data_IF_059653313327
#
_entry.id   IF_059653313327
#
_cell.length_a   1.000
_cell.length_b   1.000
_cell.length_c   1.000
_cell.angle_alpha   90.00
_cell.angle_beta   90.00
_cell.angle_gamma   90.00
#
_symmetry.space_group_name_H-M   'P 1'
#
loop_
_entity.id
_entity.type
_entity.pdbx_description
1 polymer ?
#
# COMPACT_ATOMS: atom_id res chain seq x y z
N UNK A 1 2.03 1.98 -19.33
CA UNK A 1 0.92 1.27 -19.59
C UNK A 1 0.42 0.67 -18.65
N UNK A 2 -0.41 1.01 -17.82
CA UNK A 2 -0.79 -0.10 -16.73
C UNK A 2 -1.25 -1.36 -16.77
N UNK A 3 -1.05 -2.37 -16.01
CA UNK A 3 -1.61 -3.61 -16.32
C UNK A 3 -3.06 -3.50 -15.70
N UNK A 4 -4.03 -4.52 -16.85
CA UNK A 4 -5.47 -4.88 -16.97
C UNK A 4 -5.89 -4.93 -15.74
N UNK A 5 -5.44 -5.52 -14.92
CA UNK A 5 -6.22 -5.39 -13.52
C UNK A 5 -6.23 -4.33 -12.67
N UNK A 6 -5.31 -3.50 -12.69
CA UNK A 6 -5.36 -2.18 -12.09
C UNK A 6 -6.50 -1.87 -11.96
N UNK A 7 -7.44 -1.76 -13.37
CA UNK A 7 -8.61 -1.09 -14.00
C UNK A 7 -9.51 -1.50 -13.19
N UNK A 8 -9.80 -2.76 -12.73
CA UNK A 8 -11.19 -3.33 -11.91
C UNK A 8 -11.49 -2.56 -10.54
N UNK A 9 -11.89 -3.37 -9.92
CA UNK A 9 -12.67 -2.81 -8.39
C UNK A 9 -11.29 -3.50 -7.69
N UNK A 10 -11.01 -2.49 -6.69
CA UNK A 10 -9.86 -2.79 -5.64
C UNK A 10 -10.54 -3.03 -4.13
N UNK A 11 -10.67 -3.88 -3.42
CA UNK A 11 -11.28 -3.94 -1.99
C UNK A 11 -9.97 -3.24 -1.06
N UNK A 12 -9.95 -2.62 -0.38
CA UNK A 12 -8.98 -1.97 0.92
C UNK A 12 -9.99 -1.59 1.97
N UNK A 13 -9.59 -1.59 3.09
CA UNK A 13 -10.21 -1.03 4.73
C UNK A 13 -9.10 -1.42 5.35
N UNK A 14 -9.08 -0.36 6.12
CA UNK A 14 -8.03 -0.40 7.88
C UNK A 14 -8.93 -1.09 8.68
N UNK A 15 -8.55 -2.63 8.60
CA UNK A 15 -9.27 -3.17 9.57
C UNK A 15 -8.37 -4.65 9.88
N UNK A 16 -8.34 -5.13 10.92
CA UNK A 16 -7.80 -6.51 11.41
C UNK A 16 -8.48 -7.76 10.80
N UNK A 17 -8.41 -7.81 9.58
CA UNK A 17 -8.52 -8.90 9.28
C UNK A 17 -7.67 -9.94 9.67
N UNK A 18 -8.79 -11.28 9.51
CA UNK A 18 -7.88 -12.54 9.31
C UNK A 18 -7.92 -13.23 7.93
N UNK A 19 -7.55 -14.41 7.96
CA UNK A 19 -7.28 -15.30 6.68
C UNK A 19 -8.76 -15.59 6.24
N UNK A 20 -9.39 -15.94 7.15
CA UNK A 20 -10.98 -16.58 7.43
C UNK A 20 -12.11 -15.28 6.81
N UNK A 21 -11.80 -14.45 7.85
CA UNK A 21 -12.51 -13.16 7.77
C UNK A 21 -12.27 -12.80 6.33
N UNK A 22 -11.28 -12.85 5.74
CA UNK A 22 -10.89 -11.71 4.22
C UNK A 22 -11.77 -13.11 3.31
N UNK A 23 -11.51 -14.24 3.48
CA UNK A 23 -12.07 -14.87 2.42
C UNK A 23 -13.67 -15.15 2.72
N UNK A 24 -13.78 -14.90 3.76
CA UNK A 24 -15.87 -14.91 3.70
C UNK A 24 -16.22 -13.52 3.10
N UNK A 25 -15.58 -12.53 3.00
CA UNK A 25 -15.40 -11.12 2.44
C UNK A 25 -15.49 -11.69 0.92
N UNK A 26 -14.35 -11.60 0.39
CA UNK A 26 -14.16 -12.03 -0.67
C UNK A 26 -15.45 -12.90 -1.87
N UNK A 27 -15.48 -14.36 -0.87
CA UNK A 27 -16.79 -15.18 -1.26
C UNK A 27 -18.23 -14.54 -1.14
N UNK A 28 -18.31 -14.08 -0.27
CA UNK A 28 -19.69 -12.99 -0.08
C UNK A 28 -19.97 -11.98 -1.43
N UNK A 29 -18.65 -11.40 -1.80
CA UNK A 29 -18.71 -10.68 -3.07
C UNK A 29 -18.88 -10.98 -4.13
N UNK A 30 -18.47 -12.86 -4.43
CA UNK A 30 -18.33 -13.24 -5.66
C UNK A 30 -19.84 -13.31 -5.55
N UNK A 31 -20.65 -14.47 -4.67
CA UNK A 31 -22.06 -14.69 -4.36
C UNK A 31 -22.67 -13.35 -5.05
N UNK A 32 -22.45 -11.91 -4.78
CA UNK A 32 -22.84 -10.98 -4.84
C UNK A 32 -23.00 -10.85 -6.34
N UNK A 33 -22.45 -10.95 -7.26
CA UNK A 33 -21.82 -10.78 -8.73
C UNK A 33 -20.95 -9.77 -8.51
N UNK A 34 -20.27 -8.97 -7.64
CA UNK A 34 -19.16 -7.89 -7.50
C UNK A 34 -18.04 -8.63 -7.86
N UNK A 35 -17.34 -8.10 -9.05
CA UNK A 35 -15.79 -8.95 -8.81
C UNK A 35 -14.91 -7.63 -8.55
N UNK A 36 -13.76 -8.36 -7.97
CA UNK A 36 -12.59 -7.61 -7.44
C UNK A 36 -11.53 -7.94 -8.63
N UNK A 37 -10.51 -7.15 -8.76
CA UNK A 37 -9.30 -7.20 -9.42
C UNK A 37 -8.00 -7.57 -8.34
N UNK A 38 -8.43 -6.73 -7.23
CA UNK A 38 -7.36 -6.63 -6.47
C UNK A 38 -7.84 -6.62 -5.15
N UNK A 39 -6.98 -7.34 -3.82
CA UNK A 39 -7.06 -7.21 -2.34
C UNK A 39 -6.06 -6.82 -1.87
N UNK A 40 -6.38 -5.49 -1.44
CA UNK A 40 -5.47 -4.55 -0.49
C UNK A 40 -5.62 -5.04 0.64
N UNK A 41 -4.21 -5.30 1.47
CA UNK A 41 -4.20 -5.88 3.29
C UNK A 41 -2.99 -4.80 3.46
N UNK A 42 -3.85 -3.97 4.93
CA UNK A 42 -3.51 -2.89 5.16
C UNK A 42 -3.07 -3.51 6.51
N UNK A 43 -2.14 -2.26 7.10
CA UNK A 43 -0.52 -2.62 7.92
C UNK A 43 -0.94 -3.63 9.13
N UNK A 44 -2.06 -4.65 9.47
CA UNK A 44 -1.99 -5.66 10.33
C UNK A 44 -2.00 -7.00 9.74
N UNK A 45 -1.43 -6.74 8.22
CA UNK A 45 -0.80 -7.73 7.65
C UNK A 45 0.16 -8.41 8.41
N UNK A 46 1.61 -7.51 9.32
CA UNK A 46 2.63 -7.70 9.85
C UNK A 46 2.09 -7.79 11.60
N UNK A 47 3.23 -7.87 12.29
CA UNK A 47 2.85 -7.53 13.48
C UNK A 47 2.86 -6.00 14.02
N UNK A 48 1.54 -6.23 15.14
CA UNK A 48 1.42 -4.49 15.10
C UNK A 48 1.07 -4.31 16.94
N UNK A 49 0.33 -5.39 16.98
CA UNK A 49 -0.45 -5.59 18.92
C UNK A 49 1.02 -5.91 19.48
N UNK A 50 1.64 -7.10 19.23
CA UNK A 50 2.76 -7.75 19.90
C UNK A 50 3.81 -7.59 20.04
N UNK A 51 4.43 -6.17 19.35
CA UNK A 51 5.68 -5.93 19.17
C UNK A 51 6.24 -5.22 20.85
N UNK A 52 7.33 -5.66 20.88
CA UNK A 52 7.70 -4.59 22.25
C UNK A 52 7.85 -3.38 21.88
N UNK A 53 7.51 -2.30 23.06
CA UNK A 53 7.61 -0.90 22.66
C UNK A 53 9.62 -0.45 22.44
N UNK A 54 10.43 -1.54 22.71
CA UNK A 54 11.58 -1.15 22.98
C UNK A 54 12.51 -0.79 21.25
N UNK A 55 11.23 -1.52 20.45
CA UNK A 55 11.33 -1.72 18.63
C UNK A 55 11.04 -0.38 18.08
N UNK A 56 10.17 0.48 18.51
CA UNK A 56 9.71 1.41 17.99
C UNK A 56 7.64 1.60 18.41
N UNK A 57 7.03 2.17 17.16
CA UNK A 57 5.87 2.63 16.87
C UNK A 57 5.26 1.15 16.60
N UNK A 58 5.78 0.25 16.06
CA UNK A 58 5.16 -0.75 14.85
C UNK A 58 4.47 -0.49 14.38
N UNK A 59 4.42 0.61 13.38
CA UNK A 59 4.00 1.18 12.48
C UNK A 59 4.56 0.75 10.72
N UNK A 60 5.91 0.62 11.10
CA UNK A 60 6.70 0.08 10.28
C UNK A 60 6.90 -1.68 10.23
N UNK A 61 6.52 -2.33 9.91
CA UNK A 61 6.87 -3.75 9.78
C UNK A 61 6.74 -4.67 8.84
N UNK A 62 7.12 -5.84 8.55
CA UNK A 62 7.95 -6.82 7.42
C UNK A 62 7.38 -8.43 7.53
N UNK A 63 7.46 -8.82 9.41
CA UNK A 63 7.26 -9.94 10.08
C UNK A 63 5.70 -10.11 9.79
N UNK A 64 4.85 -11.04 9.16
CA UNK A 64 3.38 -11.64 9.18
C UNK A 64 2.78 -11.83 10.42
N UNK A 65 1.87 -11.21 10.65
CA UNK A 65 1.21 -11.45 12.37
C UNK A 65 0.36 -13.28 11.80
N UNK A 66 1.01 -13.92 12.20
CA UNK A 66 0.98 -15.24 11.97
C UNK A 66 -0.40 -15.98 12.85
N UNK A 67 -0.90 -14.75 13.86
CA UNK A 67 -2.01 -15.28 14.39
C UNK A 67 -3.12 -15.33 13.30
N UNK A 68 -3.53 -13.94 12.57
CA UNK A 68 -4.09 -13.58 11.21
C UNK A 68 -3.94 -14.19 10.19
N UNK A 69 -2.98 -14.18 9.99
CA UNK A 69 -2.79 -15.24 8.71
C UNK A 69 -1.72 -16.43 8.73
N UNK A 70 -1.92 -17.41 9.06
CA UNK A 70 -0.92 -18.35 9.53
C UNK A 70 -0.34 -19.00 8.83
N UNK A 71 -0.41 -19.11 7.60
CA UNK A 71 -0.22 -19.41 6.39
C UNK A 71 0.03 -18.24 5.08
N UNK A 72 0.58 -17.05 4.95
CA UNK A 72 0.88 -16.16 3.75
C UNK A 72 0.77 -16.84 2.53
N UNK A 73 1.18 -17.94 2.45
CA UNK A 73 1.79 -18.06 1.14
C UNK A 73 0.50 -18.99 0.58
N UNK A 74 -0.22 -19.57 1.30
CA UNK A 74 -1.71 -20.42 1.01
C UNK A 74 -2.71 -19.38 0.78
N UNK A 75 -2.83 -18.17 1.53
CA UNK A 75 -3.81 -17.49 1.86
C UNK A 75 -3.70 -16.46 0.47
N UNK A 76 -2.52 -16.07 -0.21
CA UNK A 76 -2.51 -15.33 -1.40
C UNK A 76 -2.36 -16.59 -2.19
N UNK A 77 -2.01 -17.54 -2.67
CA UNK A 77 -2.33 -18.48 -3.60
C UNK A 77 -3.92 -18.90 -3.88
N UNK A 78 -4.67 -18.78 -2.37
CA UNK A 78 -6.09 -18.82 -2.79
C UNK A 78 -6.19 -17.43 -2.90
N UNK A 79 -6.06 -16.39 -3.07
CA UNK A 79 -6.00 -14.99 -3.67
C UNK A 79 -6.05 -14.87 -5.19
N UNK A 80 -4.84 -15.86 -4.91
CA UNK A 80 -4.69 -15.59 -6.94
C UNK A 80 -5.70 -16.48 -7.83
N UNK A 81 -6.44 -17.87 -7.15
CA UNK A 81 -6.89 -18.53 -7.67
C UNK A 81 -8.34 -17.82 -7.94
N UNK A 82 -8.90 -16.83 -7.05
CA UNK A 82 -9.78 -16.18 -7.46
C UNK A 82 -9.77 -14.70 -7.95
N UNK A 83 -8.80 -14.74 -8.92
CA UNK A 83 -8.09 -13.71 -10.30
C UNK A 83 -8.40 -12.56 -9.33
N UNK A 84 -7.77 -12.50 -8.09
CA UNK A 84 -7.04 -11.34 -7.64
C UNK A 84 -5.70 -11.03 -7.53
N UNK A 85 -5.13 -10.29 -7.91
CA UNK A 85 -3.34 -9.54 -7.50
C UNK A 85 -3.43 -9.17 -5.60
N UNK A 86 -2.91 -9.10 -5.34
CA UNK A 86 -2.38 -8.32 -3.97
C UNK A 86 -1.13 -7.63 -3.42
N UNK A 87 -1.60 -6.45 -2.75
CA UNK A 87 -0.59 -5.49 -2.27
C UNK A 87 -0.71 -5.57 -0.82
N UNK A 88 0.33 -5.07 -0.31
CA UNK A 88 0.45 -5.27 0.85
C UNK A 88 0.56 -3.14 1.31
N UNK A 89 0.35 -2.97 2.31
CA UNK A 89 0.84 -1.26 3.10
C UNK A 89 2.24 -1.22 3.31
N UNK A 90 2.77 -0.75 3.61
CA UNK A 90 4.14 -0.23 3.77
C UNK A 90 4.27 0.86 4.68
N UNK A 91 4.84 0.88 5.44
CA UNK A 91 5.30 1.82 6.41
C UNK A 91 6.85 2.41 6.32
N UNK A 92 7.48 2.43 5.51
CA UNK A 92 9.33 1.81 5.88
C UNK A 92 10.34 2.49 6.55
N UNK A 93 10.00 3.73 7.40
CA UNK A 93 10.41 4.89 8.07
C UNK A 93 11.16 4.51 8.50
N UNK A 94 10.98 3.44 9.89
CA UNK A 94 11.47 2.86 10.97
C UNK A 94 12.69 2.12 10.70
N UNK A 95 12.74 1.43 9.54
CA UNK A 95 13.78 0.38 8.75
C UNK A 95 13.59 -0.82 9.51
N UNK A 96 14.18 -1.94 9.80
CA UNK A 96 14.35 -3.35 9.99
C UNK A 96 14.59 -3.21 11.52
N UNK A 97 13.49 -4.06 12.45
CA UNK A 97 13.98 -3.80 13.58
C UNK A 97 14.45 -5.59 13.87
N UNK A 98 14.66 -5.48 15.29
CA UNK A 98 16.03 -6.94 15.68
C UNK A 98 14.71 -7.66 15.93
N UNK A 99 13.71 -7.75 16.20
CA UNK A 99 11.98 -8.17 16.02
C UNK A 99 12.00 -9.28 14.10
N UNK A 100 11.93 -8.36 13.44
CA UNK A 100 11.72 -8.78 11.91
C UNK A 100 12.46 -10.19 12.16
N UNK A 101 11.27 -10.86 11.11
CA UNK A 101 12.03 -12.11 10.45
C UNK A 101 13.09 -11.70 9.34
N UNK A 102 13.15 -10.91 8.57
CA UNK A 102 14.29 -10.22 7.90
C UNK A 102 15.27 -9.85 8.48
N UNK A 103 15.77 -9.08 9.91
CA UNK A 103 16.50 -8.92 10.30
C UNK A 103 17.99 -9.29 10.36
N UNK A 104 17.88 -10.59 10.80
CA UNK A 104 19.25 -10.93 10.38
C UNK A 104 19.49 -11.11 9.22
N UNK A 105 19.59 -11.54 7.95
CA UNK A 105 19.34 -11.70 6.12
C UNK A 105 20.05 -10.03 6.05
N UNK A 106 18.93 -8.97 6.33
CA UNK A 106 19.49 -7.63 6.24
C UNK A 106 21.21 -7.48 6.57
N UNK A 107 21.00 -7.74 8.02
CA UNK A 107 22.22 -7.16 9.19
C UNK A 107 23.83 -7.92 7.95
N UNK A 108 23.50 -9.41 8.03
CA UNK A 108 24.45 -9.59 7.63
C UNK A 108 24.74 -9.19 5.83
N UNK A 109 23.76 -8.52 5.05
CA UNK A 109 24.50 -8.18 3.44
C UNK A 109 24.52 -6.93 3.64
N UNK A 110 24.28 -6.28 4.67
CA UNK A 110 24.44 -5.11 4.99
C UNK A 110 26.15 -4.88 5.77
N UNK A 111 26.57 -5.94 6.80
CA UNK A 111 28.07 -6.46 7.17
C UNK A 111 28.54 -5.05 8.27
N UNK A 112 27.39 -4.70 8.60
CA UNK A 112 27.78 -2.96 9.47
C UNK A 112 27.41 -2.49 10.61
N UNK A 113 25.67 -3.87 11.23
CA UNK A 113 24.81 -3.59 11.80
C UNK A 113 25.42 -4.51 13.16
N UNK A 114 25.25 -3.94 14.11
CA UNK A 114 25.54 -4.55 15.45
C UNK A 114 24.53 -5.56 16.29
N UNK A 115 24.37 -6.61 15.67
CA UNK A 115 23.02 -7.35 15.45
C UNK A 115 23.42 -8.12 17.20
N UNK A 116 24.31 -8.20 17.82
CA UNK A 116 24.87 -8.51 19.40
C UNK A 116 24.11 -7.59 20.23
N UNK A 117 23.90 -6.11 20.03
CA UNK A 117 23.05 -5.08 21.08
C UNK A 117 21.59 -4.70 20.26
N UNK A 118 21.05 -5.63 19.44
CA UNK A 118 19.95 -5.24 18.47
C UNK A 118 19.84 -4.21 18.24
N UNK A 119 20.59 -3.51 17.14
CA UNK A 119 20.59 -2.58 16.33
C UNK A 119 20.10 -2.47 15.17
N UNK A 120 18.79 -1.38 15.47
CA UNK A 120 18.46 -1.17 13.98
C UNK A 120 18.76 -1.26 12.56
N UNK A 121 18.77 -1.73 11.86
CA UNK A 121 18.72 -1.52 9.88
C UNK A 121 17.85 -0.33 10.14
N UNK A 122 18.72 0.94 10.08
CA UNK A 122 18.15 2.13 9.91
C UNK A 122 17.46 2.35 8.15
N UNK A 123 16.31 2.93 8.09
CA UNK A 123 15.81 3.05 6.49
C UNK A 123 16.50 4.25 5.68
N UNK A 124 17.73 3.69 5.16
CA UNK A 124 18.02 5.05 4.11
C UNK A 124 18.14 4.84 2.39
N UNK A 125 16.69 4.81 2.18
CA UNK A 125 17.04 5.04 0.76
C UNK A 125 17.51 5.64 -0.41
N UNK A 126 18.69 6.33 0.05
CA UNK A 126 19.24 6.92 -0.71
C UNK A 126 20.81 6.38 -1.12
N UNK A 127 20.89 5.28 0.36
CA UNK A 127 21.84 4.31 0.03
C UNK A 127 21.98 3.10 -0.99
N UNK A 128 23.05 3.84 -1.74
CA UNK A 128 22.46 1.72 -2.68
C UNK A 128 22.31 0.79 -1.97
N UNK A 129 24.03 0.56 -1.53
CA UNK A 129 23.76 -0.56 -0.18
C UNK A 129 22.47 -1.11 0.26
N UNK A 130 22.20 -0.07 0.85
CA UNK A 130 20.62 -0.12 1.87
C UNK A 130 19.77 -0.65 0.55
N UNK A 131 19.36 0.25 -0.31
CA UNK A 131 18.24 -0.44 -1.01
C UNK A 131 18.55 -1.21 -1.77
N UNK A 132 19.69 -2.27 -2.54
CA UNK A 132 19.81 -3.43 -3.27
C UNK A 132 19.54 -4.29 -1.66
N UNK A 133 20.05 -4.45 -0.76
CA UNK A 133 19.93 -4.97 0.51
C UNK A 133 17.98 -5.60 0.94
N UNK A 134 17.30 -4.10 1.13
CA UNK A 134 16.20 -3.89 1.30
C UNK A 134 15.34 -5.01 0.32
N UNK A 135 15.92 -4.45 -0.90
CA UNK A 135 14.39 -5.24 -1.81
C UNK A 135 15.11 -6.63 -1.78
N UNK A 136 16.30 -6.94 -1.61
CA UNK A 136 16.66 -8.60 -1.76
C UNK A 136 16.48 -9.04 -0.46
N UNK A 137 16.47 -8.86 0.71
CA UNK A 137 16.22 -9.70 1.85
C UNK A 137 15.10 -9.34 2.59
N UNK A 138 14.05 -8.19 2.16
CA UNK A 138 12.91 -7.75 3.15
C UNK A 138 12.07 -7.98 1.86
N UNK A 139 11.65 -7.56 0.90
CA UNK A 139 10.64 -7.15 -0.18
C UNK A 139 10.75 -8.51 -1.12
N UNK A 140 11.50 -9.02 -1.64
CA UNK A 140 11.62 -10.13 -2.45
C UNK A 140 11.24 -11.34 -1.95
N UNK A 141 11.54 -11.58 -0.53
CA UNK A 141 10.39 -13.08 -0.26
C UNK A 141 9.25 -13.04 0.24
N UNK A 142 8.39 -11.76 0.60
CA UNK A 142 7.49 -11.71 0.49
C UNK A 142 6.49 -11.58 -0.67
N UNK A 143 6.96 -10.97 -2.20
CA UNK A 143 6.60 -11.68 -3.45
C UNK A 143 7.08 -12.88 -3.58
N UNK A 144 7.84 -13.92 -2.94
CA UNK A 144 7.81 -15.21 -3.67
C UNK A 144 6.92 -16.22 -2.79
N UNK A 145 6.04 -15.79 -2.17
CA UNK A 145 4.54 -15.88 -0.67
C UNK A 145 3.62 -15.45 -2.01
N UNK A 146 3.80 -14.52 -2.87
CA UNK A 146 2.36 -14.33 -3.53
C UNK A 146 2.26 -12.93 -3.82
N UNK A 147 3.10 -11.29 -2.83
CA UNK A 147 2.60 -10.31 -3.23
C UNK A 147 2.97 -10.23 -4.65
N UNK A 148 1.85 -8.75 -5.25
CA UNK A 148 2.10 -8.84 -6.95
C UNK A 148 2.74 -7.43 -6.82
N UNK A 149 2.94 -6.21 -5.85
CA UNK A 149 3.06 -4.95 -5.94
C UNK A 149 3.20 -4.72 -4.75
N UNK A 150 3.41 -3.71 -4.50
CA UNK A 150 3.92 -2.50 -2.76
C UNK A 150 2.71 -1.55 -2.76
N UNK A 151 1.67 -1.56 -1.92
CA UNK A 151 1.62 0.02 -1.16
C UNK A 151 2.11 0.85 -0.34
N UNK A 152 2.85 1.95 -0.82
CA UNK A 152 4.08 2.72 -0.39
C UNK A 152 2.91 3.52 0.35
N UNK A 153 3.04 3.86 1.83
CA UNK A 153 1.98 4.21 2.32
C UNK A 153 3.22 5.68 2.89
N UNK A 154 3.56 6.24 2.52
CA UNK A 154 4.85 6.93 3.22
C UNK A 154 3.90 8.35 3.74
N UNK A 155 3.86 8.85 5.10
CA UNK A 155 3.50 9.55 6.07
C UNK A 155 4.50 9.60 6.69
N UNK A 156 5.62 10.18 6.78
CA UNK A 156 6.82 9.91 7.64
C UNK A 156 7.84 11.62 7.53
N UNK A 157 6.80 12.42 6.38
CA UNK A 157 7.85 13.43 6.19
C UNK A 157 9.18 13.30 5.32
N UNK A 158 10.03 14.07 5.46
CA UNK A 158 11.13 14.40 4.94
C UNK A 158 12.62 13.87 5.65
N UNK A 159 12.89 12.60 5.44
CA UNK A 159 13.74 12.15 5.88
C UNK A 159 14.52 11.40 5.38
N UNK A 160 15.45 12.09 4.69
CA UNK A 160 16.63 11.48 3.76
C UNK A 160 17.68 12.15 4.67
N UNK A 161 18.72 11.41 4.13
CA UNK A 161 20.02 11.90 4.28
C UNK A 161 20.69 12.92 3.07
N UNK A 162 19.86 13.12 1.98
CA UNK A 162 20.74 13.75 1.02
C UNK A 162 19.12 15.81 0.82
N UNK A 163 19.68 16.04 1.29
CA UNK A 163 18.86 17.59 1.39
C UNK A 163 17.60 18.21 0.24
N UNK A 164 17.11 18.11 0.19
CA UNK A 164 16.04 18.34 -0.64
C UNK A 164 15.17 16.93 -1.48
N UNK A 165 16.07 15.87 -1.02
CA UNK A 165 15.47 14.62 -1.36
C UNK A 165 14.20 13.94 -0.60
N UNK A 166 13.10 13.87 -1.24
CA UNK A 166 11.80 13.70 -1.05
C UNK A 166 12.03 12.15 -0.85
N UNK A 167 11.83 11.29 0.22
CA UNK A 167 12.48 9.49 0.06
C UNK A 167 10.81 8.80 -0.57
N UNK A 168 10.11 9.72 -1.07
CA UNK A 168 8.33 9.18 -1.58
C UNK A 168 8.91 9.27 -2.89
N UNK A 169 10.13 10.05 -3.53
CA UNK A 169 9.98 9.90 -4.88
C UNK A 169 11.25 8.56 -5.37
N UNK A 170 12.37 8.64 -4.08
CA UNK A 170 13.01 7.07 -4.20
C UNK A 170 11.88 6.03 -3.96
N UNK A 171 11.24 5.95 -2.89
CA UNK A 171 10.56 4.55 -2.83
C UNK A 171 9.66 4.75 -4.30
N UNK A 172 8.95 5.53 -4.93
CA UNK A 172 8.24 5.22 -5.84
C UNK A 172 8.85 4.46 -7.15
N UNK A 173 10.26 5.22 -7.47
CA UNK A 173 11.03 4.95 -8.14
C UNK A 173 11.51 3.49 -8.54
N UNK A 174 12.27 3.38 -7.69
CA UNK A 174 12.37 2.13 -6.93
C UNK A 174 12.24 0.58 -6.66
N UNK A 175 10.89 0.73 -6.34
CA UNK A 175 9.90 -0.26 -6.32
C UNK A 175 8.97 -0.17 -7.09
N UNK A 176 8.93 0.70 -9.08
CA UNK A 176 8.15 0.93 -9.76
C UNK A 176 9.00 -0.09 -10.70
N UNK A 177 10.62 0.35 -10.75
CA UNK A 177 11.58 -0.38 -11.66
C UNK A 177 11.73 -1.93 -11.36
N UNK A 178 11.70 -2.08 -9.66
CA UNK A 178 12.05 -3.67 -9.18
C UNK A 178 10.65 -4.32 -9.48
N UNK A 179 9.33 -3.57 -9.66
CA UNK A 179 8.29 -4.76 -10.05
C UNK A 179 8.71 -4.81 -11.19
N UNK A 180 9.19 -4.36 -12.39
CA UNK A 180 9.25 -4.59 -13.63
C UNK A 180 10.35 -5.90 -14.04
N UNK A 181 11.11 -6.06 -13.13
CA UNK A 181 12.33 -6.88 -13.27
C UNK A 181 12.19 -8.39 -13.91
N UNK A 182 10.87 -8.93 -14.03
CA UNK A 182 10.73 -9.83 -14.66
C UNK A 182 10.09 -9.72 -15.68
N UNK A 183 10.11 -8.39 -16.54
CA UNK A 183 9.35 -8.15 -17.68
C UNK A 183 7.88 -8.17 -17.78
N UNK A 184 7.47 -8.02 -16.55
CA UNK A 184 5.65 -7.31 -16.56
C UNK A 184 5.83 -6.19 -16.60
N UNK A 185 4.57 -5.89 -16.47
CA UNK A 185 4.12 -4.27 -16.53
C UNK A 185 4.12 -3.86 -14.85
N UNK A 186 4.79 -2.89 -14.60
CA UNK A 186 5.03 -2.65 -13.49
C UNK A 186 4.00 -1.24 -12.50
N UNK A 187 3.77 -1.88 -11.40
CA UNK A 187 2.61 -0.99 -10.87
C UNK A 187 3.34 -0.78 -9.40
N UNK A 188 3.10 0.36 -8.77
CA UNK A 188 2.82 0.77 -7.07
C UNK A 188 1.60 1.59 -6.99
N UNK A 189 1.07 1.39 -5.71
CA UNK A 189 0.58 1.90 -5.05
C UNK A 189 1.00 2.95 -3.99
N UNK A 190 0.65 4.28 -4.39
CA UNK A 190 1.44 4.89 -3.76
C UNK A 190 0.96 6.45 -3.32
N UNK A 191 1.08 7.24 -2.38
CA UNK A 191 0.82 8.82 -2.16
C UNK A 191 1.53 9.36 -3.02
N UNK A 192 1.40 10.65 -3.75
CA UNK A 192 1.95 11.60 -4.21
C UNK A 192 3.14 11.95 -3.42
N UNK A 193 3.84 12.33 -4.71
CA UNK A 193 5.47 13.19 -4.23
C UNK A 193 5.45 14.47 -4.94
N UNK A 194 4.78 15.12 -5.42
CA UNK A 194 4.56 16.38 -6.49
C UNK A 194 4.79 15.79 -7.94
N UNK A 195 5.19 16.99 -8.89
CA UNK A 195 5.07 16.93 -10.38
C UNK A 195 6.28 15.48 -10.70
N UNK A 196 5.72 14.63 -11.50
CA UNK A 196 6.55 13.49 -12.42
C UNK A 196 5.84 12.28 -11.68
N UNK A 197 5.08 12.28 -10.50
CA UNK A 197 4.78 11.22 -9.62
C UNK A 197 3.74 10.21 -10.90
N UNK A 198 3.24 10.77 -11.65
CA UNK A 198 2.50 10.31 -12.84
C UNK A 198 3.55 8.99 -13.65
N UNK A 199 4.87 9.34 -13.59
CA UNK A 199 5.44 8.17 -14.00
C UNK A 199 5.67 6.77 -12.83
N UNK A 200 4.68 6.89 -12.25
CA UNK A 200 4.66 5.74 -11.02
C UNK A 200 3.63 5.83 -10.63
N UNK A 201 2.85 4.99 -11.57
CA UNK A 201 1.35 4.60 -11.18
C UNK A 201 1.22 3.46 -10.26
N UNK A 202 -0.36 3.41 -9.62
CA UNK A 202 -1.05 4.32 -9.26
C UNK A 202 -0.82 5.16 -8.06
N UNK A 203 -1.36 6.49 -8.14
CA UNK A 203 -1.44 7.37 -6.81
C UNK A 203 -2.99 7.15 -6.12
N UNK A 204 -3.07 7.63 -4.53
CA UNK A 204 -4.12 7.64 -4.05
C UNK A 204 -3.99 9.28 -3.19
N UNK A 205 -4.88 9.64 -2.72
CA UNK A 205 -5.49 10.71 -2.05
C UNK A 205 -4.89 10.35 -0.28
N UNK A 206 -4.85 9.15 -0.04
CA UNK A 206 -4.77 8.86 1.41
C UNK A 206 -5.71 9.26 2.13
N UNK A 207 -5.96 9.52 3.67
CA UNK A 207 -6.83 9.14 4.57
C UNK A 207 -7.93 10.72 4.52
N UNK A 208 -8.66 10.58 3.53
CA UNK A 208 -9.75 11.77 2.99
C UNK A 208 -10.34 11.62 4.15
N UNK A 209 -11.03 12.64 4.98
CA UNK A 209 -11.99 13.04 6.02
C UNK A 209 -13.28 12.92 5.04
N UNK A 210 -14.18 12.56 5.84
CA UNK A 210 -15.15 12.65 5.63
C UNK A 210 -16.26 13.98 5.68
N UNK A 211 -15.61 14.67 4.87
CA UNK A 211 -16.27 16.08 5.07
C UNK A 211 -17.07 16.70 3.22
N UNK A 212 -17.48 17.64 3.50
CA UNK A 212 -18.38 18.16 2.13
C UNK A 212 -17.02 18.86 1.69
N UNK A 213 -16.28 19.49 2.11
CA UNK A 213 -15.48 20.64 1.79
C UNK A 213 -14.10 19.75 0.88
N UNK A 214 -13.71 18.33 1.57
CA UNK A 214 -13.00 17.18 1.65
C UNK A 214 -13.53 16.90 0.01
N UNK A 215 -14.80 16.49 -0.16
CA UNK A 215 -15.79 15.98 -1.30
C UNK A 215 -15.58 17.46 -2.29
N UNK A 216 -15.94 18.23 -2.44
CA UNK A 216 -16.00 19.27 -3.21
C UNK A 216 -14.44 19.54 -3.51
N UNK A 217 -13.69 19.33 -2.67
CA UNK A 217 -12.10 19.46 -3.48
C UNK A 217 -11.62 18.45 -4.67
N UNK A 218 -12.48 17.13 -4.39
CA UNK A 218 -11.70 16.45 -5.01
C UNK A 218 -11.77 16.32 -7.21
N UNK A 219 -13.07 16.88 -7.10
CA UNK A 219 -13.12 17.03 -8.49
C UNK A 219 -12.17 18.16 -9.11
N UNK A 220 -11.94 19.15 -8.60
CA UNK A 220 -10.69 20.51 -8.69
C UNK A 220 -9.27 19.76 -8.37
N UNK A 221 -8.86 18.79 -7.48
CA UNK A 221 -7.91 18.24 -7.35
C UNK A 221 -7.73 17.50 -8.54
N UNK A 222 -8.55 16.69 -8.77
CA UNK A 222 -8.48 15.70 -10.13
C UNK A 222 -8.24 16.15 -11.45
N UNK A 223 -8.87 17.25 -11.52
CA UNK A 223 -8.74 18.23 -12.95
C UNK A 223 -7.23 19.06 -13.07
N UNK A 224 -6.92 19.26 -12.00
CA UNK A 224 -5.64 20.12 -11.96
C UNK A 224 -4.44 19.25 -11.92
N UNK A 225 -4.90 18.18 -11.29
CA UNK A 225 -3.62 16.96 -11.43
C UNK A 225 -3.33 16.40 -13.12
N UNK A 226 -4.50 16.47 -13.74
CA UNK A 226 -4.60 15.77 -15.26
C UNK A 226 -3.99 16.88 -16.09
N UNK A 227 -3.57 18.22 -15.44
CA UNK A 227 -3.05 18.76 -16.44
C UNK A 227 -1.45 18.69 -16.42
N UNK A 228 -0.88 18.15 -15.06
CA UNK A 228 0.10 17.80 -15.16
C UNK A 228 0.61 15.92 -15.29
N UNK A 229 -0.44 15.20 -16.12
CA UNK A 229 -0.09 14.07 -16.23
C UNK A 229 -0.55 13.12 -15.09
N UNK A 230 -1.26 13.66 -14.02
CA UNK A 230 -0.98 12.57 -12.63
C UNK A 230 -3.18 12.29 -12.68
N UNK A 231 -3.04 11.59 -14.01
CA UNK A 231 -4.36 10.81 -14.67
C UNK A 231 -4.90 9.39 -13.42
N UNK A 232 -3.56 8.28 -13.33
CA UNK A 232 -3.71 7.56 -12.58
C UNK A 232 -4.17 7.17 -10.92
N UNK A 233 -4.94 7.99 -10.64
CA UNK A 233 -4.87 8.38 -9.19
C UNK A 233 -6.38 7.69 -8.73
N UNK A 234 -6.38 7.29 -7.34
CA UNK A 234 -7.87 7.39 -6.68
C UNK A 234 -8.19 8.32 -5.35
N UNK A 235 -9.07 8.63 -5.16
CA UNK A 235 -10.06 8.70 -3.51
C UNK A 235 -10.62 7.76 -3.37
N UNK A 236 -10.11 8.12 -2.03
CA UNK A 236 -10.82 6.90 -0.39
C UNK A 236 -12.42 7.02 -1.17
N UNK A 237 -12.51 6.29 -2.01
CA UNK A 237 -14.45 6.10 -2.16
C UNK A 237 -15.30 5.67 -1.03
N UNK A 238 -16.02 6.85 -0.34
CA UNK A 238 -16.76 6.83 0.68
C UNK A 238 -15.87 7.31 1.90
N UNK A 239 -14.96 8.10 1.86
CA UNK A 239 -14.16 8.55 2.92
C UNK A 239 -13.18 7.58 3.65
N UNK A 240 -12.27 7.80 4.75
CA UNK A 240 -11.30 7.06 5.71
C UNK A 240 -11.84 7.62 6.72
N UNK A 241 -11.24 8.77 7.35
CA UNK A 241 -12.08 8.78 9.04
C UNK A 241 -12.64 9.98 9.48
N UNK A 242 -12.73 10.41 10.36
CA UNK A 242 -13.74 11.51 10.64
C UNK A 242 -15.50 11.70 10.27
N UNK A 243 -16.10 10.05 9.95
CA UNK A 243 -17.35 10.18 9.61
C UNK A 243 -17.97 9.72 10.57
N UNK A 244 -19.63 9.87 10.43
CA UNK A 244 -20.59 9.23 11.51
C UNK A 244 -21.07 7.93 10.52
N UNK A 245 -21.52 6.86 11.20
CA UNK A 245 -22.05 5.76 10.50
C UNK A 245 -23.43 6.01 9.72
N UNK A 246 -23.84 6.16 8.90
CA UNK A 246 -25.13 6.28 8.48
C UNK A 246 -25.71 7.85 8.35
N UNK A 247 -24.69 8.11 7.61
CA UNK A 247 -24.64 9.90 7.53
C UNK A 247 -25.12 9.55 5.99
N UNK A 248 -26.24 10.51 5.61
CA UNK A 248 -26.50 10.91 4.10
C UNK A 248 -25.60 11.50 3.52
N UNK A 249 -24.31 11.96 4.02
CA UNK A 249 -23.30 12.17 3.22
C UNK A 249 -22.30 11.40 2.56
N UNK A 250 -22.12 10.01 3.60
CA UNK A 250 -21.42 9.11 3.11
C UNK A 250 -21.94 8.25 2.02
N UNK A 251 -23.15 8.29 1.74
CA UNK A 251 -23.80 8.12 0.62
C UNK A 251 -24.00 8.72 -0.44
N UNK A 252 -24.08 9.58 -0.62
CA UNK A 252 -23.92 11.17 -1.67
C UNK A 252 -22.62 11.35 -1.64
N UNK A 253 -21.61 10.91 -0.92
CA UNK A 253 -19.95 10.78 -1.25
C UNK A 253 -19.64 9.63 -2.14
N UNK A 254 -20.32 8.63 -1.73
CA UNK A 254 -19.38 7.49 -2.66
C UNK A 254 -20.90 7.57 -4.04
N UNK A 255 -21.84 7.88 -3.94
CA UNK A 255 -22.58 7.97 -4.74
C UNK A 255 -21.96 9.08 -6.26
N UNK A 256 -21.53 10.57 -5.76
CA UNK A 256 -21.00 11.50 -6.36
C UNK A 256 -19.39 11.52 -6.66
N UNK A 257 -19.20 10.88 -6.56
CA UNK A 257 -17.76 9.85 -6.70
C UNK A 257 -17.44 8.75 -7.61
N UNK A 258 -18.70 7.81 -7.50
CA UNK A 258 -18.65 6.96 -8.42
C UNK A 258 -19.42 7.30 -9.87
N UNK A 259 -20.45 8.79 -9.85
CA UNK A 259 -20.60 9.54 -11.01
C UNK A 259 -19.68 9.95 -11.95
N UNK A 260 -18.38 10.95 -10.69
CA UNK A 260 -17.10 11.60 -11.78
C UNK A 260 -16.72 10.75 -12.19
N UNK A 261 -16.50 9.07 -11.82
CA UNK A 261 -15.67 8.20 -12.06
C UNK A 261 -15.97 7.57 -13.68
N UNK A 262 -17.76 7.56 -13.55
CA UNK A 262 -18.09 6.61 -14.57
C UNK A 262 -17.83 7.37 -15.83
N UNK A 263 -18.02 9.05 -15.88
CA UNK A 263 -17.64 10.03 -16.68
C UNK A 263 -15.94 10.39 -17.25
N UNK A 264 -15.28 9.72 -16.47
CA UNK A 264 -13.83 10.30 -16.80
C UNK A 264 -13.07 8.90 -17.15
N UNK A 265 -12.70 8.78 -18.61
CA UNK A 265 -12.01 7.57 -19.02
C UNK A 265 -10.51 7.22 -18.70
N UNK A 266 -10.61 7.74 -17.23
CA UNK A 266 -8.95 7.21 -16.76
C UNK A 266 -9.53 6.62 -14.81
N UNK A 267 -9.19 5.30 -15.39
CA UNK A 267 -9.88 4.00 -14.69
C UNK A 267 -9.01 4.27 -12.94
N UNK A 268 -9.07 3.92 -12.40
CA UNK A 268 -9.09 4.06 -10.78
C UNK A 268 -9.69 2.85 -9.67
N UNK A 269 -8.85 2.39 -9.36
CA UNK A 269 -9.13 1.75 -8.02
C UNK A 269 -10.30 1.74 -6.67
N UNK A 270 -11.44 1.18 -6.30
CA UNK A 270 -12.17 1.36 -5.14
C UNK A 270 -11.33 1.01 -4.24
N UNK A 271 -10.98 1.92 -3.21
CA UNK A 271 -10.90 2.08 -1.56
C UNK A 271 -12.39 2.02 -1.63
N UNK A 272 -12.72 1.16 -0.22
CA UNK A 272 -14.04 0.78 -0.03
C UNK A 272 -13.81 1.41 1.18
N UNK A 273 -15.30 1.56 1.92
CA UNK A 273 -16.16 2.46 2.84
C UNK A 273 -15.94 1.56 4.10
N UNK A 274 -15.53 2.31 5.25
CA UNK A 274 -15.41 1.66 6.56
C UNK A 274 -16.92 2.19 7.12
N UNK A 275 -17.58 1.64 6.72
CA UNK A 275 -18.97 1.05 7.41
C UNK A 275 -19.21 0.68 8.76
#
# INVERSE_FOLDING_TARGET
>A
MLPRYALGNWWSRYYSYTEDSYKELVTRFEQEKIPFSVGVIDMDWHLVEDVDPKYGSSWTGYTWNKKYFPDPKRFMTWLHDHGMRITLNLHPAEGIRAYEEAYTRIAEELGNVDTANEAPVDFDIANRKFLEAYFKCVLHPEEEKGVDFWWIDWQQGNTTKVPGLDPLWMLNHYHYLDNARDGRRPLTFSRYAGPGSHRYPVGFSGDTHMTWDSLDFQPYFTSTASNIGYGWWSHDIGGHMLGYKNNEMAARSTAARVSLWARSPGIIPWRSVQL
#
